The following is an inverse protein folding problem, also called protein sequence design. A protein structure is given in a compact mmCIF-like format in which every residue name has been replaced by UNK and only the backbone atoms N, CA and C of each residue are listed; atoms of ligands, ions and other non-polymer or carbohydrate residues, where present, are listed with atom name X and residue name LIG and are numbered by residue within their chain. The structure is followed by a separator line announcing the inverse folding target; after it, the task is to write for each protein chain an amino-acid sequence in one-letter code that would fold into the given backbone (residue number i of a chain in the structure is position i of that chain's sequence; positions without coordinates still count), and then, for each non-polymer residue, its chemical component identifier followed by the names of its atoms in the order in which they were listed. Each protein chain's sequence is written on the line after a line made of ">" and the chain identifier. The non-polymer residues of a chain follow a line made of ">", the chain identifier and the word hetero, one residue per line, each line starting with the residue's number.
data_IF_712664478535
#
_entry.id   IF_712664478535
#
_cell.length_a   1.000
_cell.length_b   1.000
_cell.length_c   1.000
_cell.angle_alpha   90.00
_cell.angle_beta   90.00
_cell.angle_gamma   90.00
#
_symmetry.space_group_name_H-M   'P 1'
#
loop_
_entity.id
_entity.type
_entity.pdbx_description
1 polymer ?
#
# COMPACT_ATOMS: atom_id res chain seq x y z
N UNK A 1 4.84 -19.36 -1.29
CA UNK A 1 4.68 -17.93 -0.50
C UNK A 1 3.52 -16.94 -1.15
N UNK A 2 2.91 -16.81 0.05
CA UNK A 2 1.38 -16.07 -0.80
C UNK A 2 2.46 -14.45 -1.02
N UNK A 3 1.97 -14.09 -2.34
CA UNK A 3 2.49 -13.01 -2.87
C UNK A 3 2.03 -11.72 -2.39
N UNK A 4 2.46 -10.53 -2.19
CA UNK A 4 1.90 -9.33 -1.60
C UNK A 4 1.22 -9.36 -2.40
N UNK A 5 -0.32 -8.01 -2.11
CA UNK A 5 -1.25 -7.81 -3.02
C UNK A 5 -0.90 -6.22 -2.62
N UNK A 6 -1.38 -5.34 -3.91
CA UNK A 6 -1.44 -4.03 -3.98
C UNK A 6 -2.86 -3.70 -4.66
N UNK A 7 -3.06 -2.46 -3.67
CA UNK A 7 -4.28 -1.53 -5.32
C UNK A 7 -2.86 -0.39 -5.54
N UNK A 8 -3.20 -0.36 -6.86
CA UNK A 8 -2.54 1.56 -7.27
C UNK A 8 -3.34 2.02 -7.74
N UNK A 9 -3.12 3.54 -7.19
CA UNK A 9 -3.56 4.65 -7.10
C UNK A 9 -3.92 5.55 -7.75
N UNK A 10 -3.78 5.86 -8.80
CA UNK A 10 -3.49 7.10 -10.13
C UNK A 10 -4.28 7.59 -11.34
N UNK A 11 -4.52 9.02 -11.09
CA UNK A 11 -5.59 9.20 -12.71
C UNK A 11 -5.04 9.12 -13.44
N UNK A 12 -3.42 8.99 -14.21
CA UNK A 12 -2.95 8.44 -15.30
C UNK A 12 -3.13 7.35 -15.65
N UNK A 13 -3.42 6.56 -16.48
CA UNK A 13 -3.36 5.48 -17.06
C UNK A 13 -1.95 4.51 -17.23
N UNK A 14 -1.42 5.82 -17.75
CA UNK A 14 0.03 5.46 -17.83
C UNK A 14 0.77 4.91 -17.15
N UNK A 15 0.59 5.71 -16.01
CA UNK A 15 1.38 5.83 -14.45
C UNK A 15 1.08 4.45 -13.85
N UNK A 16 -0.17 4.39 -13.99
CA UNK A 16 -0.38 2.96 -13.21
C UNK A 16 -0.18 1.60 -14.51
N UNK A 17 0.04 1.67 -15.23
CA UNK A 17 0.53 0.49 -16.19
C UNK A 17 2.30 0.49 -15.92
N UNK A 18 2.66 2.21 -15.97
CA UNK A 18 4.33 1.67 -15.29
C UNK A 18 4.63 0.88 -13.88
N UNK A 19 3.33 1.04 -12.83
CA UNK A 19 3.40 0.90 -11.19
C UNK A 19 3.23 -0.41 -11.60
N UNK A 20 2.14 -1.11 -12.00
CA UNK A 20 1.55 -2.29 -11.96
C UNK A 20 2.66 -3.18 -13.02
N UNK A 21 3.29 -3.04 -13.85
CA UNK A 21 4.57 -3.99 -14.28
C UNK A 21 5.96 -4.06 -13.70
N UNK A 22 6.17 -2.34 -13.14
CA UNK A 22 7.38 -2.92 -11.76
C UNK A 22 6.51 -3.69 -10.57
N UNK A 23 5.87 -3.34 -10.11
CA UNK A 23 5.33 -4.62 -8.92
C UNK A 23 5.08 -5.80 -9.77
N UNK A 24 4.96 -6.24 -10.33
CA UNK A 24 4.41 -7.90 -11.10
C UNK A 24 5.60 -8.15 -11.62
N UNK A 25 6.27 -7.52 -12.29
CA UNK A 25 7.60 -8.35 -12.99
C UNK A 25 8.85 -8.08 -12.33
N UNK A 26 9.08 -6.89 -11.73
CA UNK A 26 10.25 -6.67 -10.85
C UNK A 26 10.54 -7.22 -9.43
N UNK A 27 8.97 -6.48 -8.94
CA UNK A 27 9.23 -6.90 -7.43
C UNK A 27 8.60 -8.57 -7.07
N UNK A 28 8.04 -9.30 -8.48
CA UNK A 28 7.00 -10.34 -7.79
C UNK A 28 5.74 -10.37 -7.36
N UNK A 29 5.36 -9.37 -7.23
CA UNK A 29 3.67 -8.67 -6.20
C UNK A 29 2.62 -9.09 -7.01
N UNK A 30 1.22 -8.74 -6.53
CA UNK A 30 0.37 -9.17 -7.43
C UNK A 30 -0.38 -8.17 -7.08
N UNK A 31 -1.01 -7.49 -8.43
CA UNK A 31 -2.08 -6.08 -8.43
C UNK A 31 -3.18 -6.79 -7.99
N UNK A 32 -3.85 -6.21 -7.36
CA UNK A 32 -5.85 -6.64 -7.47
C UNK A 32 -6.17 -5.86 -7.59
N UNK A 33 -6.25 -4.25 -7.86
CA UNK A 33 -7.04 -3.35 -8.00
C UNK A 33 -6.89 -2.25 -8.33
N UNK A 34 -7.24 -1.38 -9.06
CA UNK A 34 -6.61 0.00 -9.83
C UNK A 34 -7.96 0.53 -9.43
N UNK A 35 -7.96 1.99 -8.92
CA UNK A 35 -8.56 3.31 -8.74
C UNK A 35 -7.77 4.72 -9.43
N UNK A 36 -8.71 5.39 -10.03
CA UNK A 36 -8.48 6.25 -11.18
C UNK A 36 -8.38 7.66 -10.02
N UNK A 37 -9.15 7.90 -8.90
CA UNK A 37 -9.04 8.64 -7.91
C UNK A 37 -9.08 8.14 -6.21
N UNK A 38 -9.07 9.27 -5.00
CA UNK A 38 -9.00 9.07 -4.10
C UNK A 38 -10.64 8.29 -3.41
N UNK A 39 -11.78 8.31 -3.96
CA UNK A 39 -12.89 8.20 -3.48
C UNK A 39 -13.17 6.25 -3.56
N UNK A 40 -12.65 6.53 -5.17
CA UNK A 40 -12.74 5.08 -5.73
C UNK A 40 -11.41 4.25 -5.11
N UNK A 41 -10.08 4.77 -4.85
CA UNK A 41 -9.22 4.28 -4.25
C UNK A 41 -9.78 3.82 -2.55
N UNK A 42 -10.52 4.37 -1.85
CA UNK A 42 -11.16 3.94 -0.18
C UNK A 42 -12.03 2.87 -0.61
N UNK A 43 -12.91 3.30 -2.19
CA UNK A 43 -13.70 1.99 -1.92
C UNK A 43 -13.49 0.66 -2.10
N UNK A 44 -12.53 0.62 -3.08
CA UNK A 44 -11.43 -0.48 -3.46
C UNK A 44 -10.91 -1.30 -2.14
N UNK A 45 -10.46 -0.68 -1.45
CA UNK A 45 -9.23 -0.47 -0.06
C UNK A 45 -10.25 -1.59 0.54
N UNK A 46 -11.60 -0.42 0.94
CA UNK A 46 -12.06 -1.40 1.79
C UNK A 46 -12.96 -3.05 0.96
N UNK A 47 -12.92 -2.83 0.12
CA UNK A 47 -13.59 -4.56 -0.65
C UNK A 47 -12.23 -5.10 -0.68
N UNK A 48 -11.15 -4.92 -0.90
CA UNK A 48 -10.31 -6.06 -1.87
C UNK A 48 -9.04 -5.82 -0.49
N UNK A 49 -9.40 -5.27 0.73
CA UNK A 49 -8.09 -5.06 1.64
C UNK A 49 -7.00 -5.45 1.22
N UNK A 50 -6.16 -5.14 0.58
CA UNK A 50 -4.63 -5.12 0.20
C UNK A 50 -3.65 -5.22 0.87
N UNK A 51 -2.38 -5.51 0.86
CA UNK A 51 -1.37 -5.60 2.25
C UNK A 51 -0.56 -4.07 1.50
N UNK A 52 -0.86 -3.76 0.61
CA UNK A 52 -0.22 -1.96 -0.02
C UNK A 52 -1.11 -1.47 -0.76
N UNK A 53 -1.09 -0.25 -0.12
CA UNK A 53 -1.45 0.96 -1.62
C UNK A 53 -0.85 1.61 -1.94
N UNK A 54 0.11 2.11 -2.99
CA UNK A 54 0.23 2.90 -4.04
C UNK A 54 -0.39 4.00 -4.45
N UNK A 55 -0.42 5.37 -4.12
CA UNK A 55 -1.14 6.60 -3.86
C UNK A 55 -0.44 7.69 -4.64
N UNK A 56 -1.04 8.20 -5.57
CA UNK A 56 -0.74 9.53 -6.53
C UNK A 56 -1.85 10.41 -5.47
N UNK A 57 -0.82 11.84 -5.73
CA UNK A 57 -1.94 12.91 -4.43
C UNK A 57 -2.82 13.82 -5.36
N UNK A 58 -2.32 14.16 -6.51
CA UNK A 58 -2.58 15.22 -7.10
C UNK A 58 -3.75 14.57 -7.99
N UNK A 59 -5.40 14.24 -7.83
CA UNK A 59 -6.28 13.14 -8.22
C UNK A 59 -7.66 13.86 -8.11
N UNK A 60 -8.79 13.57 -9.12
CA UNK A 60 -9.75 14.91 -9.23
C UNK A 60 -10.53 13.80 -7.72
N UNK A 61 -11.76 15.11 -7.71
CA UNK A 61 -12.48 14.20 -6.57
C UNK A 61 -11.94 14.49 -5.29
N UNK A 62 -11.37 13.18 -4.78
CA UNK A 62 -9.98 13.31 -3.52
C UNK A 62 -9.12 13.02 -3.69
N UNK A 63 -7.76 14.27 -3.00
CA UNK A 63 -6.63 14.32 -3.15
C UNK A 63 -5.82 12.73 -2.33
N UNK A 64 -4.99 12.31 -2.68
CA UNK A 64 -4.63 10.92 -2.09
C UNK A 64 -3.93 11.39 -0.50
N UNK A 65 -3.48 11.96 -0.15
CA UNK A 65 -3.85 12.45 0.85
C UNK A 65 -5.14 12.53 1.83
N UNK A 66 -5.77 12.92 1.25
CA UNK A 66 -6.97 12.65 1.98
C UNK A 66 -7.60 11.58 1.96
N UNK A 67 -7.77 10.75 0.62
CA UNK A 67 -8.09 9.42 0.65
C UNK A 67 -7.12 8.48 1.20
N UNK A 68 -5.68 8.73 1.70
CA UNK A 68 -4.91 7.92 2.63
C UNK A 68 -5.04 7.90 4.06
N UNK A 69 -5.96 9.66 4.53
CA UNK A 69 -6.59 9.30 5.81
C UNK A 69 -7.80 8.35 6.08
N UNK A 70 -8.72 8.60 4.97
CA UNK A 70 -9.55 8.06 5.54
C UNK A 70 -9.49 6.16 5.02
N UNK A 71 -8.74 5.84 4.31
CA UNK A 71 -8.06 4.79 4.32
C UNK A 71 -7.95 4.09 5.71
N UNK A 72 -6.56 4.96 6.48
CA UNK A 72 -6.47 4.84 7.68
C UNK A 72 -7.56 4.68 8.82
N UNK A 73 -8.52 5.87 8.83
CA UNK A 73 -9.39 6.23 9.95
C UNK A 73 -10.04 4.40 9.83
N UNK A 74 -10.26 4.07 8.93
CA UNK A 74 -10.77 2.83 8.49
C UNK A 74 -9.96 1.15 9.11
N UNK A 75 -8.70 1.63 8.82
CA UNK A 75 -7.58 0.63 8.99
C UNK A 75 -6.49 1.37 9.38
N UNK A 76 -6.04 1.35 10.67
CA UNK A 76 -5.10 1.91 10.92
C UNK A 76 -3.78 1.62 10.99
N UNK A 77 -3.70 0.16 10.55
CA UNK A 77 -2.45 -0.79 10.02
C UNK A 77 -2.27 -0.58 8.64
N UNK A 78 -3.12 0.30 7.77
CA UNK A 78 -2.84 0.19 6.16
C UNK A 78 -1.20 0.68 6.00
N UNK A 79 -0.82 -0.15 4.77
CA UNK A 79 0.10 0.36 4.57
C UNK A 79 0.06 0.95 2.89
N UNK A 80 0.57 2.41 3.11
CA UNK A 80 0.68 3.46 2.11
C UNK A 80 1.73 3.98 1.31
N UNK A 81 1.85 4.05 0.53
CA UNK A 81 3.40 4.34 -0.14
C UNK A 81 2.79 5.43 -1.15
N UNK A 82 2.97 6.80 -0.88
CA UNK A 82 2.69 7.96 -2.18
C UNK A 82 4.21 7.71 -3.10
N UNK A 83 3.30 8.01 -4.22
CA UNK A 83 3.84 7.79 -5.31
C UNK A 83 3.65 9.63 -6.02
N UNK A 84 4.36 10.61 -5.95
CA UNK A 84 4.06 11.77 -6.72
C UNK A 84 4.94 12.47 -7.59
N UNK A 85 4.49 12.99 -8.69
CA UNK A 85 5.70 13.98 -9.51
C UNK A 85 6.11 14.77 -9.17
N UNK A 86 5.63 15.29 -7.84
CA UNK A 86 6.17 16.45 -6.72
C UNK A 86 6.61 15.60 -5.83
N UNK A 87 7.97 16.45 -5.21
CA UNK A 87 8.77 15.98 -4.26
C UNK A 87 8.86 17.26 -3.35
N UNK A 88 8.30 18.55 -3.15
CA UNK A 88 8.67 19.54 -2.58
C UNK A 88 8.81 18.84 -0.97
N UNK A 89 9.69 19.46 0.09
CA UNK A 89 9.80 18.87 1.41
C UNK A 89 8.98 18.84 2.37
N UNK A 90 8.29 19.81 2.21
CA UNK A 90 6.97 20.14 3.16
C UNK A 90 5.87 19.45 2.64
N UNK A 91 5.31 18.81 1.18
CA UNK A 91 4.61 18.04 0.81
C UNK A 91 5.08 16.15 1.59
N UNK A 92 6.56 15.60 1.09
CA UNK A 92 6.83 15.04 1.57
C UNK A 92 6.43 14.78 3.03
N UNK A 93 6.82 15.98 3.79
CA UNK A 93 6.82 15.96 5.26
C UNK A 93 5.33 15.43 5.96
N UNK A 94 4.35 16.56 5.51
CA UNK A 94 2.83 16.23 5.11
C UNK A 94 2.33 15.13 5.83
N UNK A 95 3.09 14.24 4.01
CA UNK A 95 2.25 13.09 3.92
C UNK A 95 3.02 11.97 4.74
N UNK A 96 4.12 11.90 5.14
CA UNK A 96 4.83 10.93 6.57
C UNK A 96 3.82 11.23 7.89
N UNK A 97 4.23 12.46 7.93
CA UNK A 97 3.57 12.65 9.59
C UNK A 97 1.64 12.43 9.26
N UNK A 98 0.85 11.91 8.86
CA UNK A 98 -0.37 11.82 8.34
C UNK A 98 -0.12 10.37 8.28
N UNK A 99 0.68 9.41 8.06
CA UNK A 99 0.64 8.74 8.10
C UNK A 99 0.74 6.99 6.74
N UNK A 100 1.58 8.22 5.67
CA UNK A 100 2.48 7.34 4.74
C UNK A 100 3.64 6.86 5.33
N UNK A 101 3.41 5.28 4.54
CA UNK A 101 4.93 4.51 4.88
C UNK A 101 6.09 5.19 4.12
N UNK A 102 5.66 5.47 3.31
CA UNK A 102 6.76 5.98 2.31
C UNK A 102 6.76 6.78 1.45
N UNK A 103 7.18 7.97 0.56
CA UNK A 103 6.83 8.92 -0.02
C UNK A 103 8.03 8.36 -1.01
N UNK A 104 7.65 8.13 -2.76
CA UNK A 104 8.64 8.07 -4.03
C UNK A 104 8.10 9.34 -4.62
N UNK A 105 9.23 9.99 -5.55
CA UNK A 105 8.83 11.00 -6.45
C UNK A 105 8.98 10.15 -7.93
N UNK A 106 8.04 10.46 -8.93
CA UNK A 106 7.93 9.43 -9.95
C UNK A 106 9.32 9.89 -10.61
N UNK A 107 10.07 10.39 -10.61
CA UNK A 107 11.36 11.03 -11.28
C UNK A 107 12.68 10.31 -10.84
N UNK A 108 12.58 9.40 -9.88
CA UNK A 108 13.07 8.19 -9.36
C UNK A 108 13.65 7.48 -10.07
N UNK A 109 15.33 6.97 -10.23
CA UNK A 109 15.95 5.75 -10.70
C UNK A 109 15.06 4.27 -10.22
N UNK A 110 14.78 3.12 -10.93
CA UNK A 110 14.23 2.35 -11.02
C UNK A 110 14.89 1.55 -9.59
N UNK A 111 15.88 1.56 -9.69
CA UNK A 111 17.16 1.00 -8.48
C UNK A 111 16.48 1.79 -7.26
N UNK A 112 16.51 2.79 -7.07
CA UNK A 112 15.61 3.70 -5.53
C UNK A 112 14.12 3.30 -5.83
N UNK A 113 13.40 3.34 -6.24
CA UNK A 113 12.15 2.32 -6.09
C UNK A 113 12.15 0.74 -5.72
N UNK A 114 13.26 0.11 -6.07
CA UNK A 114 13.19 -1.09 -5.78
C UNK A 114 13.47 -1.24 -4.51
N UNK A 115 14.46 -0.50 -4.04
CA UNK A 115 15.05 -0.65 -2.59
C UNK A 115 13.89 -0.01 -1.73
N UNK A 116 13.04 0.90 -2.23
CA UNK A 116 11.81 1.73 -1.37
C UNK A 116 10.83 0.29 -1.06
N UNK A 117 10.43 -0.37 -1.96
CA UNK A 117 9.34 -0.86 -2.01
C UNK A 117 9.84 -2.63 -1.65
N UNK A 118 11.10 -2.79 -1.47
CA UNK A 118 11.64 -3.90 -1.11
C UNK A 118 11.23 -4.38 0.58
N UNK A 119 11.95 -3.03 0.60
CA UNK A 119 12.03 -2.85 2.80
C UNK A 119 10.17 -2.13 3.17
N UNK A 120 9.03 -1.91 2.04
CA UNK A 120 7.98 -2.04 2.61
C UNK A 120 7.25 -3.15 2.28
N UNK A 121 7.63 -3.84 1.50
CA UNK A 121 6.97 -5.73 1.10
C UNK A 121 7.72 -6.84 2.45
N UNK A 122 8.95 -6.23 3.00
CA UNK A 122 9.91 -7.22 4.16
C UNK A 122 8.89 -7.01 5.28
N UNK A 123 8.56 -5.68 5.43
CA UNK A 123 7.76 -4.90 6.62
C UNK A 123 6.51 -5.80 6.78
N UNK A 124 5.57 -5.69 5.69
CA UNK A 124 4.24 -6.54 5.43
C UNK A 124 4.43 -8.10 6.17
N UNK A 125 5.27 -8.78 4.82
CA UNK A 125 5.66 -9.75 5.09
C UNK A 125 6.40 -10.29 6.59
N UNK A 126 6.61 -9.39 7.74
CA UNK A 126 6.92 -9.82 8.75
C UNK A 126 5.90 -9.52 9.54
N UNK A 127 5.14 -8.74 9.68
CA UNK A 127 3.97 -8.74 10.19
C UNK A 127 2.67 -9.67 10.20
N UNK A 128 2.66 -10.19 8.30
CA UNK A 128 1.87 -10.89 7.82
C UNK A 128 2.14 -12.55 8.48
N UNK A 129 3.88 -12.88 8.78
CA UNK A 129 3.91 -13.80 9.61
C UNK A 129 3.52 -13.85 11.17
N UNK A 130 3.86 -12.79 12.07
CA UNK A 130 3.97 -12.79 13.57
C UNK A 130 2.29 -13.01 13.43
N UNK A 131 1.13 -12.52 12.52
CA UNK A 131 -0.08 -12.67 12.63
C UNK A 131 -0.66 -14.25 12.98
N UNK A 132 0.54 -14.77 11.50
CA UNK A 132 -0.41 -16.23 11.27
C UNK A 132 0.04 -16.85 12.44
N UNK A 133 1.53 -17.01 12.55
CA UNK A 133 1.75 -18.14 14.21
C UNK A 133 0.75 -17.91 15.60
N UNK A 134 0.35 -16.00 16.01
CA UNK A 134 -0.37 -16.21 16.62
C UNK A 134 -2.19 -17.02 16.67
N UNK A 135 -2.34 -16.69 14.80
CA UNK A 135 -3.64 -17.11 14.91
C UNK A 135 -3.58 -18.84 15.06
N UNK A 136 -2.22 -19.22 14.80
CA UNK A 136 -2.09 -20.69 14.85
C UNK A 136 -1.94 -21.16 16.12
N UNK A 137 -1.30 -20.47 17.26
CA UNK A 137 -1.33 -20.99 18.69
C UNK A 137 -2.45 -20.70 19.89
N UNK A 138 -3.35 -19.56 19.17
CA UNK A 138 -4.47 -19.32 19.68
C UNK A 138 -6.08 -20.60 19.68
N UNK A 139 -5.51 -20.80 18.06
CA UNK A 139 -6.37 -21.97 17.87
C UNK A 139 -6.47 -23.23 18.21
N UNK A 140 -4.83 -23.25 18.62
CA UNK A 140 -4.20 -24.74 19.22
C UNK A 140 -5.23 -24.96 20.63
N UNK A 141 -4.66 -23.68 21.55
CA UNK A 141 -5.12 -23.68 22.51
C UNK A 141 -6.57 -24.06 22.90
N UNK A 142 -7.39 -23.49 21.97
CA UNK A 142 -8.98 -23.32 22.08
C UNK A 142 -9.50 -24.77 22.13
N UNK A 143 -8.70 -25.95 20.86
CA UNK A 143 -8.97 -26.85 21.13
C UNK A 143 -8.95 -27.89 22.04
N UNK A 144 -7.95 -27.59 23.18
CA UNK A 144 -7.94 -28.25 24.24
C UNK A 144 -8.74 -27.19 25.18
N UNK A 145 -9.32 -26.16 25.18
CA UNK A 145 -10.04 -25.85 26.04
C UNK A 145 -11.88 -26.67 25.42
N UNK A 146 -12.01 -26.98 24.63
CA UNK A 146 -13.38 -28.01 24.58
C UNK A 146 -13.48 -29.72 24.67
N UNK A 147 -12.02 -29.57 25.33
CA UNK A 147 -12.55 -31.26 26.17
C UNK A 147 -12.21 -31.09 27.56
#
# INVERSE_FOLDING_TARGET
>A
MKKVTFLIVDDSPMWRKVIRRFIEEKLGGKVIAEAEDGIEAVKLYKRFKPDVVTMDIEMPKLDGISAMEEILKFNKSATVIIISSKGEEDVVRKALLKGARDFIVKNLEIEKWTKRFEKVIKEVETKNSKISIFVNIKNYINRFKRQ
#
